data_IF_058983444353
#
_entry.id   IF_058983444353
#
_cell.length_a   1.000
_cell.length_b   1.000
_cell.length_c   1.000
_cell.angle_alpha   90.00
_cell.angle_beta   90.00
_cell.angle_gamma   90.00
#
_symmetry.space_group_name_H-M   'P 1'
#
loop_
_entity.id
_entity.type
_entity.pdbx_description
1 polymer ?
#
# COMPACT_ATOMS: atom_id res chain seq x y z
N UNK A 1 26.83 -0.94 -23.12
CA UNK A 1 26.12 -0.04 -22.04
C UNK A 1 25.95 -0.69 -20.92
N UNK A 2 25.96 -0.40 -19.73
CA UNK A 2 25.67 -0.67 -18.27
C UNK A 2 24.30 -0.60 -18.54
N UNK A 3 23.12 -1.20 -18.30
CA UNK A 3 21.91 -1.35 -18.08
C UNK A 3 21.83 -0.35 -16.44
N UNK A 4 21.43 0.31 -16.27
CA UNK A 4 20.93 0.71 -14.71
C UNK A 4 19.90 0.32 -14.69
N UNK A 5 19.79 -0.72 -13.91
CA UNK A 5 18.72 -1.76 -12.85
C UNK A 5 17.71 -0.78 -12.82
N UNK A 6 16.62 -0.48 -12.67
CA UNK A 6 15.48 0.50 -12.16
C UNK A 6 15.43 0.20 -11.19
N UNK A 7 15.50 0.62 -10.45
CA UNK A 7 15.01 0.71 -9.01
C UNK A 7 13.39 1.26 -8.53
N UNK A 8 12.38 -0.23 -7.99
CA UNK A 8 11.05 -0.45 -8.04
C UNK A 8 10.84 0.38 -6.72
N UNK A 9 10.13 0.41 -6.40
CA UNK A 9 9.19 0.81 -5.10
C UNK A 9 8.68 -0.33 -4.30
N UNK A 10 9.18 -0.44 -3.00
CA UNK A 10 8.80 -1.28 -2.37
C UNK A 10 7.71 -1.03 -0.88
N UNK A 11 6.33 -1.17 -1.05
CA UNK A 11 5.12 -0.67 -0.36
C UNK A 11 4.44 -1.44 0.52
N UNK A 12 4.19 -1.13 1.86
CA UNK A 12 3.66 -2.18 2.38
C UNK A 12 2.52 -1.17 3.54
N UNK A 13 1.17 -1.41 3.43
CA UNK A 13 -0.38 -1.25 3.66
C UNK A 13 -0.22 -1.60 4.92
N UNK A 14 0.05 -1.33 6.09
CA UNK A 14 0.07 -1.40 6.89
C UNK A 14 -1.40 -1.83 8.26
N UNK A 15 -1.73 -2.40 7.96
CA UNK A 15 -2.89 -2.69 8.37
C UNK A 15 -3.04 -4.59 9.04
N UNK A 16 -4.04 -4.97 9.56
CA UNK A 16 -4.14 -6.28 10.62
C UNK A 16 -5.38 -6.75 9.65
N UNK A 17 -5.45 -8.08 9.79
CA UNK A 17 -5.98 -9.27 8.68
C UNK A 17 -7.48 -9.15 8.68
N UNK A 18 -8.33 -7.85 9.79
CA UNK A 18 -9.34 -8.24 10.80
C UNK A 18 -10.33 -6.80 10.11
N UNK A 19 -8.81 -5.70 9.14
CA UNK A 19 -9.54 -4.47 8.79
C UNK A 19 -9.63 -4.18 7.34
N UNK A 20 -9.00 -4.93 6.80
CA UNK A 20 -9.50 -5.59 5.04
C UNK A 20 -10.59 -5.49 4.62
N UNK A 21 -10.99 -4.49 3.58
CA UNK A 21 -12.10 -3.98 3.30
C UNK A 21 -12.75 -5.88 2.60
N UNK A 22 -12.52 -6.81 2.22
CA UNK A 22 -13.15 -7.88 2.05
C UNK A 22 -13.93 -8.11 3.27
N UNK A 23 -13.77 -7.34 4.59
CA UNK A 23 -14.56 -8.33 5.61
C UNK A 23 -15.25 -7.14 6.20
N UNK A 24 -15.74 -6.31 5.52
CA UNK A 24 -16.48 -5.03 5.96
C UNK A 24 -17.83 -5.23 6.47
N UNK A 25 -18.28 -6.14 5.93
CA UNK A 25 -19.65 -6.69 6.45
C UNK A 25 -19.60 -7.27 7.28
N UNK A 26 -18.68 -7.84 7.93
CA UNK A 26 -18.68 -9.02 8.97
C UNK A 26 -18.02 -8.46 10.14
N UNK A 27 -17.05 -7.52 9.82
CA UNK A 27 -16.29 -6.70 11.25
C UNK A 27 -17.16 -5.30 11.39
N UNK A 28 -17.08 -4.50 12.27
CA UNK A 28 -17.51 -3.64 12.75
C UNK A 28 -16.05 -3.11 13.19
N UNK A 29 -15.63 -1.77 12.84
CA UNK A 29 -14.34 -1.01 12.98
C UNK A 29 -14.36 -1.04 14.70
N UNK A 30 -15.62 -0.76 15.26
CA UNK A 30 -15.97 -0.68 16.73
C UNK A 30 -15.41 -1.54 17.51
N UNK A 31 -15.52 -2.42 16.96
CA UNK A 31 -14.61 -4.27 17.37
C UNK A 31 -13.83 -4.54 17.37
N UNK A 32 -12.68 -4.00 16.80
CA UNK A 32 -11.45 -3.90 16.37
C UNK A 32 -10.63 -4.32 17.25
N UNK A 33 -10.76 -3.81 19.13
CA UNK A 33 -10.30 -3.89 19.89
C UNK A 33 -10.76 -5.23 20.77
N UNK A 34 -11.44 -6.25 20.10
CA UNK A 34 -11.67 -7.28 20.36
C UNK A 34 -10.77 -8.53 19.41
N UNK A 35 -10.23 -8.31 18.19
CA UNK A 35 -9.40 -9.15 17.62
C UNK A 35 -7.71 -8.78 17.85
N UNK A 36 -7.14 -10.63 18.09
CA UNK A 36 -6.15 -10.63 18.69
C UNK A 36 -5.14 -9.65 17.44
N UNK A 37 -4.30 -8.52 17.76
CA UNK A 37 -3.07 -8.07 17.20
C UNK A 37 -2.42 -9.35 16.21
N UNK A 38 -1.87 -8.60 15.28
CA UNK A 38 -1.30 -10.09 14.21
C UNK A 38 -0.06 -8.88 13.57
N UNK A 39 -0.30 -7.74 13.15
CA UNK A 39 0.07 -7.03 12.03
C UNK A 39 1.55 -6.35 12.92
N UNK A 40 1.50 -6.16 14.08
CA UNK A 40 3.42 -5.99 14.91
C UNK A 40 3.95 -7.03 14.07
N UNK A 41 3.75 -8.42 14.79
CA UNK A 41 4.71 -9.73 14.68
C UNK A 41 4.82 -10.03 13.23
N UNK A 42 4.12 -9.63 12.07
CA UNK A 42 4.15 -10.26 10.34
C UNK A 42 5.43 -8.68 10.28
N UNK A 43 4.96 -7.48 10.33
CA UNK A 43 5.51 -6.43 9.94
C UNK A 43 6.83 -6.55 10.61
N UNK A 44 7.38 -6.78 11.98
CA UNK A 44 8.90 -7.20 12.63
C UNK A 44 9.23 -8.17 11.40
N UNK A 45 8.92 -9.62 10.94
CA UNK A 45 9.05 -10.46 10.19
C UNK A 45 9.78 -9.88 8.80
N UNK A 46 8.44 -8.72 8.34
CA UNK A 46 9.44 -8.18 6.93
C UNK A 46 10.24 -7.19 6.88
N UNK A 47 10.27 -6.99 8.23
CA UNK A 47 11.60 -5.96 8.62
C UNK A 47 12.89 -6.18 8.54
N UNK A 48 12.98 -7.73 8.94
CA UNK A 48 14.09 -8.56 9.30
C UNK A 48 14.14 -9.14 7.65
N UNK A 49 13.54 -8.99 6.84
CA UNK A 49 13.96 -9.78 5.34
C UNK A 49 14.08 -8.46 4.79
N UNK A 50 13.69 -7.54 4.59
CA UNK A 50 14.44 -6.14 4.48
C UNK A 50 15.60 -6.25 5.19
N UNK A 51 15.76 -5.70 6.03
CA UNK A 51 17.50 -5.96 6.66
C UNK A 51 18.27 -6.79 5.77
N UNK A 52 18.07 -8.46 6.15
CA UNK A 52 19.06 -9.12 4.99
C UNK A 52 19.18 -8.77 4.05
N UNK A 53 17.84 -8.40 3.12
CA UNK A 53 17.86 -7.50 1.78
C UNK A 53 18.74 -6.23 1.58
N UNK A 54 19.16 -5.69 2.86
CA UNK A 54 19.99 -4.01 2.66
C UNK A 54 18.41 -3.22 1.57
N UNK A 55 17.21 -3.53 2.12
CA UNK A 55 16.85 -3.02 1.18
C UNK A 55 15.86 -2.55 2.34
N UNK A 56 14.94 -0.62 1.33
CA UNK A 56 14.14 0.08 2.23
C UNK A 56 13.13 0.30 0.99
N UNK A 57 12.25 0.45 1.95
CA UNK A 57 10.81 0.64 1.54
C UNK A 57 9.87 1.44 2.37
N UNK A 58 8.58 1.82 1.92
CA UNK A 58 7.77 2.87 2.76
C UNK A 58 6.54 2.33 3.34
N UNK A 59 6.50 2.53 4.38
CA UNK A 59 5.52 1.52 5.40
C UNK A 59 3.71 2.79 4.91
N UNK A 60 2.97 2.73 4.43
CA UNK A 60 1.64 3.12 5.01
C UNK A 60 0.99 2.26 5.60
N UNK A 61 0.92 3.77 6.88
CA UNK A 61 0.01 2.92 8.13
C UNK A 61 -1.36 3.62 8.49
N UNK A 62 -1.89 3.02 9.01
CA UNK A 62 -2.78 3.30 9.78
C UNK A 62 -2.69 3.74 11.10
N UNK A 63 -3.24 5.20 11.26
CA UNK A 63 -3.29 5.95 12.54
C UNK A 63 -3.47 4.83 13.49
N UNK A 64 -4.80 3.86 13.87
CA UNK A 64 -5.29 3.33 14.56
C UNK A 64 -4.20 2.18 15.23
N UNK A 65 -3.23 1.85 13.83
CA UNK A 65 -1.95 0.63 14.05
C UNK A 65 -1.14 1.85 14.67
N UNK A 66 -0.94 2.80 14.39
CA UNK A 66 -0.07 3.40 15.10
C UNK A 66 -0.08 4.16 16.42
N UNK A 67 -1.44 4.22 16.57
CA UNK A 67 -2.26 4.40 18.48
C UNK A 67 -1.81 3.20 18.77
N UNK A 68 -1.73 1.91 18.67
CA UNK A 68 -1.99 0.53 19.05
C UNK A 68 -0.82 0.22 18.97
N UNK A 69 0.27 0.50 18.80
CA UNK A 69 1.53 -0.60 18.05
C UNK A 69 2.88 0.67 17.88
N UNK A 70 2.74 1.87 18.93
CA UNK A 70 3.50 2.89 18.26
C UNK A 70 4.95 2.90 18.37
N UNK A 71 5.87 2.08 19.18
CA UNK A 71 6.81 1.50 19.69
C UNK A 71 7.05 0.61 18.27
N UNK A 72 6.68 -0.04 17.06
CA UNK A 72 6.46 -0.83 15.71
C UNK A 72 6.90 0.16 15.10
N UNK A 73 6.16 1.59 15.12
CA UNK A 73 6.57 2.48 14.09
C UNK A 73 8.00 3.46 14.59
N UNK A 74 7.99 3.25 15.44
CA UNK A 74 9.87 3.79 15.89
C UNK A 74 10.26 3.04 15.22
N UNK A 75 10.68 1.65 15.37
CA UNK A 75 11.58 0.88 15.11
C UNK A 75 11.31 0.66 13.57
N UNK A 76 10.33 0.82 12.73
CA UNK A 76 10.02 1.30 10.99
C UNK A 76 11.10 2.11 10.71
N UNK A 77 11.22 3.73 11.39
CA UNK A 77 12.00 4.87 11.47
C UNK A 77 12.68 4.62 11.53
N UNK A 78 13.49 4.31 12.21
CA UNK A 78 14.74 3.80 13.31
C UNK A 78 15.30 2.82 12.10
N UNK A 79 14.85 1.91 11.06
CA UNK A 79 15.64 0.88 10.22
C UNK A 79 15.95 2.31 8.77
N UNK A 80 15.25 3.53 8.60
CA UNK A 80 15.59 4.21 7.40
C UNK A 80 13.86 4.01 6.40
N UNK A 81 13.21 3.23 6.69
CA UNK A 81 12.19 3.09 6.08
C UNK A 81 11.65 4.52 6.53
N UNK A 82 10.86 4.61 5.00
CA UNK A 82 9.99 5.95 4.73
C UNK A 82 8.41 5.65 5.20
N UNK A 83 8.40 6.54 6.26
CA UNK A 83 6.33 6.80 6.90
C UNK A 83 5.70 7.41 5.95
N UNK A 84 4.70 7.01 5.69
CA UNK A 84 3.39 7.49 5.29
C UNK A 84 2.27 7.38 5.81
N UNK A 85 1.17 7.81 5.73
CA UNK A 85 -0.31 7.58 6.13
C UNK A 85 -1.21 6.98 5.00
N UNK A 86 -1.86 5.96 5.99
CA UNK A 86 -3.08 5.48 5.37
C UNK A 86 -4.21 5.54 5.88
N UNK A 87 -4.57 7.23 6.31
CA UNK A 87 -5.67 7.27 7.14
C UNK A 87 -5.46 7.08 8.75
N UNK A 88 -6.69 6.92 9.66
CA UNK A 88 -6.91 6.72 10.90
C UNK A 88 -7.65 5.46 10.93
N UNK A 89 -8.79 5.15 10.47
CA UNK A 89 -9.57 4.24 10.41
C UNK A 89 -9.95 3.73 9.24
N UNK A 90 -9.18 3.39 8.37
CA UNK A 90 -9.36 2.10 7.34
C UNK A 90 -10.74 2.83 6.47
N UNK A 91 -11.31 4.05 6.83
CA UNK A 91 -12.40 4.31 5.65
C UNK A 91 -12.43 4.58 4.19
N UNK A 92 -12.81 4.06 3.44
CA UNK A 92 -12.73 4.57 2.35
C UNK A 92 -12.91 6.14 2.09
N UNK A 93 -12.07 6.45 0.95
CA UNK A 93 -12.22 7.95 1.04
C UNK A 93 -13.51 8.27 0.14
N UNK A 94 -14.32 7.63 -0.83
CA UNK A 94 -15.20 7.88 -1.70
C UNK A 94 -16.31 7.34 -0.41
N UNK A 95 -16.65 7.06 0.38
CA UNK A 95 -17.33 6.74 1.26
C UNK A 95 -17.81 8.02 2.36
N UNK A 96 -16.75 9.04 2.51
CA UNK A 96 -16.49 10.09 3.21
C UNK A 96 -17.40 11.50 2.67
N UNK A 97 -17.25 12.47 3.78
CA UNK A 97 -17.79 13.91 3.29
C UNK A 97 -15.81 14.43 3.69
N UNK A 98 -15.99 15.67 2.59
CA UNK A 98 -14.54 16.10 2.58
C UNK A 98 -14.08 16.28 4.08
N UNK A 99 -14.90 17.08 5.04
CA UNK A 99 -14.69 17.22 6.80
C UNK A 99 -14.20 15.65 7.54
N UNK A 100 -15.11 14.91 6.77
CA UNK A 100 -14.42 13.32 7.78
C UNK A 100 -13.21 12.74 7.24
N UNK A 101 -13.08 13.24 6.48
CA UNK A 101 -11.79 12.64 5.58
C UNK A 101 -10.79 13.57 5.93
N UNK A 102 -11.14 15.12 6.03
CA UNK A 102 -9.69 15.75 6.87
C UNK A 102 -8.98 15.63 7.70
N UNK A 103 -10.79 15.27 8.79
CA UNK A 103 -10.36 14.72 10.37
C UNK A 103 -9.44 13.78 10.22
N UNK A 104 -9.98 12.78 9.84
CA UNK A 104 -9.64 11.06 9.78
C UNK A 104 -7.96 11.34 9.35
N UNK A 105 -7.52 12.09 7.74
CA UNK A 105 -6.02 12.05 7.42
C UNK A 105 -5.22 12.58 8.61
N UNK A 106 -5.91 14.11 8.93
CA UNK A 106 -4.95 15.42 9.79
C UNK A 106 -4.73 14.13 11.31
N UNK A 107 -5.48 13.51 11.65
CA UNK A 107 -5.35 12.87 13.19
C UNK A 107 -4.42 11.43 12.80
N UNK A 108 -4.44 11.14 11.41
CA UNK A 108 -3.16 10.07 11.56
C UNK A 108 -1.58 10.60 10.96
N UNK A 109 -2.18 11.45 10.13
CA UNK A 109 -0.50 12.11 9.94
C UNK A 109 0.05 12.99 11.12
N UNK A 110 -0.30 13.49 11.89
CA UNK A 110 0.03 14.26 13.20
C UNK A 110 0.49 13.12 14.43
N UNK A 111 -0.52 11.64 14.85
CA UNK A 111 0.57 10.83 15.16
C UNK A 111 1.40 10.35 15.18
N UNK A 112 1.50 9.89 13.44
CA UNK A 112 2.92 9.67 12.82
C UNK A 112 4.32 10.06 12.90
N UNK A 113 3.57 11.99 12.57
CA UNK A 113 4.89 12.71 12.84
C UNK A 113 5.25 12.70 14.56
N UNK A 114 4.15 12.86 15.34
CA UNK A 114 4.39 13.22 16.95
C UNK A 114 5.04 11.57 17.39
N UNK A 115 5.28 10.45 16.69
CA UNK A 115 5.71 8.97 17.21
C UNK A 115 7.19 9.34 16.46
N UNK A 116 7.34 9.48 15.09
CA UNK A 116 8.59 9.25 14.80
C UNK A 116 9.74 10.97 14.75
N UNK A 117 8.83 11.80 15.12
CA UNK A 117 10.01 12.56 14.52
C UNK A 117 10.23 13.43 13.14
N UNK A 118 9.58 12.80 12.09
CA UNK A 118 9.62 12.61 11.02
C UNK A 118 8.37 13.00 10.01
N UNK A 119 8.81 13.86 9.02
CA UNK A 119 7.58 14.50 8.44
C UNK A 119 6.96 13.65 7.28
N UNK A 120 5.67 13.22 7.73
CA UNK A 120 5.13 12.50 6.50
C UNK A 120 4.67 13.00 5.01
N UNK A 121 5.04 12.36 4.04
CA UNK A 121 5.10 12.97 2.59
C UNK A 121 3.88 12.26 1.72
N UNK A 122 3.45 11.20 2.36
CA UNK A 122 2.82 10.03 1.73
C UNK A 122 1.76 10.03 1.98
N UNK A 123 0.57 9.71 1.16
CA UNK A 123 -0.49 9.38 1.74
C UNK A 123 -1.22 8.14 0.14
N UNK A 124 -1.85 7.26 1.15
CA UNK A 124 -2.79 6.08 0.54
C UNK A 124 -3.74 5.98 1.06
N UNK A 125 -5.20 6.33 0.22
CA UNK A 125 -6.49 6.00 0.22
C UNK A 125 -6.56 4.18 0.80
N UNK A 126 -7.35 3.82 1.76
CA UNK A 126 -7.79 2.63 2.00
C UNK A 126 -8.51 2.22 0.42
N UNK A 127 -7.75 1.20 0.17
CA UNK A 127 -8.75 0.47 -0.70
C UNK A 127 -8.85 1.04 -2.21
N UNK A 128 -7.82 2.12 -1.99
CA UNK A 128 -7.26 3.06 -3.64
C UNK A 128 -8.70 3.41 -3.84
N UNK A 129 -9.91 4.19 -3.16
CA UNK A 129 -10.91 4.81 -3.84
C UNK A 129 -10.41 6.35 -3.41
N UNK A 130 -9.73 6.42 -4.09
CA UNK A 130 -9.64 8.00 -4.97
C UNK A 130 -9.80 7.77 -6.45
N UNK A 131 -11.33 8.20 -6.43
CA UNK A 131 -11.83 7.82 -8.36
C UNK A 131 -12.45 9.49 -8.45
N UNK A 132 -13.10 9.48 -9.40
CA UNK A 132 -13.97 10.88 -9.87
C UNK A 132 -15.12 11.53 -9.22
N UNK A 133 -15.54 10.43 -7.82
CA UNK A 133 -16.70 11.33 -7.16
C UNK A 133 -15.83 11.96 -6.10
N UNK A 134 -14.81 11.80 -6.04
CA UNK A 134 -13.90 12.64 -4.76
C UNK A 134 -12.75 12.57 -4.88
N UNK A 135 -12.19 13.66 -6.14
CA UNK A 135 -11.19 14.46 -6.59
C UNK A 135 -11.01 15.21 -5.84
N UNK A 136 -11.87 15.60 -4.97
CA UNK A 136 -11.56 16.98 -3.76
C UNK A 136 -11.04 16.02 -2.71
N UNK A 137 -10.22 14.85 -2.70
CA UNK A 137 -9.52 14.44 -1.89
C UNK A 137 -8.21 14.86 -1.91
N UNK A 138 -8.06 15.37 -3.34
CA UNK A 138 -6.62 15.68 -3.28
C UNK A 138 -6.03 17.33 -3.06
N UNK A 139 -7.38 18.13 -2.50
CA UNK A 139 -7.05 19.36 -2.22
C UNK A 139 -6.88 19.17 -0.73
N UNK A 140 -7.78 18.22 -0.12
CA UNK A 140 -7.38 18.20 1.67
C UNK A 140 -5.92 17.55 1.63
N UNK A 141 -5.50 16.68 0.73
CA UNK A 141 -4.14 16.31 1.19
C UNK A 141 -3.13 17.33 0.68
N UNK A 142 -3.29 18.25 -0.22
CA UNK A 142 -2.54 19.21 -0.62
C UNK A 142 -3.25 19.90 0.70
N UNK A 143 -3.72 20.73 1.26
CA UNK A 143 -4.19 21.69 2.64
C UNK A 143 -2.93 20.89 3.94
N UNK A 144 -3.32 19.42 3.76
CA UNK A 144 -2.46 18.97 5.03
C UNK A 144 -1.27 18.86 4.75
N UNK A 145 -0.70 19.24 3.82
CA UNK A 145 0.80 19.65 3.70
C UNK A 145 1.26 17.91 2.63
N UNK A 146 1.30 17.24 2.07
CA UNK A 146 1.70 15.91 1.67
C UNK A 146 1.82 16.11 0.41
N UNK A 147 3.06 15.39 -0.03
CA UNK A 147 3.86 15.67 -1.27
C UNK A 147 3.36 15.13 -2.19
N UNK A 148 2.84 14.03 -1.84
CA UNK A 148 2.35 12.97 -3.01
C UNK A 148 1.66 12.08 -1.99
N UNK A 149 0.68 11.25 -3.82
CA UNK A 149 -0.53 10.57 -3.26
C UNK A 149 0.08 9.09 -3.71
N UNK A 150 -0.40 7.92 -3.25
CA UNK A 150 -0.56 6.36 -4.69
C UNK A 150 -1.92 6.21 -4.30
N UNK A 151 -2.95 6.56 -4.16
CA UNK A 151 -4.27 6.53 -3.79
C UNK A 151 -5.13 5.47 -5.37
N UNK A 152 -4.78 5.38 -6.85
CA UNK A 152 -5.61 5.67 -7.75
C UNK A 152 -5.02 4.55 -8.23
N UNK A 153 -5.97 3.64 -9.04
CA UNK A 153 -5.63 2.24 -9.80
C UNK A 153 -5.90 2.58 -11.15
N UNK A 154 -5.50 2.49 -12.08
CA UNK A 154 -6.09 2.76 -13.62
C UNK A 154 -6.76 1.36 -14.15
N UNK A 155 -7.52 0.56 -13.58
CA UNK A 155 -8.26 -0.21 -14.04
C UNK A 155 -9.70 -0.40 -13.89
N UNK A 156 -10.33 -1.32 -14.41
CA UNK A 156 -12.04 -1.32 -14.19
C UNK A 156 -12.11 -2.54 -13.24
N UNK A 157 -12.28 -1.79 -12.06
CA UNK A 157 -12.60 -2.98 -10.61
C UNK A 157 -13.97 -2.72 -10.40
N UNK A 158 -14.91 -3.85 -9.62
CA UNK A 158 -16.26 -3.35 -8.60
C UNK A 158 -16.12 -2.61 -7.23
N UNK A 159 -14.68 -2.55 -7.19
CA UNK A 159 -14.96 -1.67 -5.89
C UNK A 159 -14.22 -0.36 -5.81
N UNK A 160 -12.94 -0.21 -7.06
CA UNK A 160 -12.06 1.05 -7.22
C UNK A 160 -11.87 1.23 -8.64
N UNK A 161 -10.78 2.02 -8.84
CA UNK A 161 -10.55 2.03 -10.22
C UNK A 161 -10.46 3.36 -11.06
N UNK A 162 -10.17 3.56 -11.85
CA UNK A 162 -10.26 5.10 -12.98
C UNK A 162 -8.99 4.69 -13.81
N UNK A 163 -10.02 4.05 -14.80
CA UNK A 163 -9.24 3.05 -16.41
C UNK A 163 -9.03 4.31 -17.25
N UNK A 164 -9.68 5.30 -17.12
CA UNK A 164 -9.34 6.53 -17.94
C UNK A 164 -8.29 7.40 -17.22
N UNK A 165 -7.48 7.73 -15.87
CA UNK A 165 -6.49 8.17 -15.53
C UNK A 165 -4.88 7.89 -16.09
N UNK A 166 -4.53 8.50 -15.81
CA UNK A 166 -2.65 8.20 -16.21
C UNK A 166 -2.15 7.14 -15.41
N UNK A 167 -1.42 6.46 -15.84
CA UNK A 167 -0.22 5.18 -15.69
C UNK A 167 0.80 5.05 -14.71
N UNK A 168 0.66 6.66 -14.97
CA UNK A 168 2.44 6.40 -14.50
C UNK A 168 2.51 7.90 -13.81
N UNK A 169 3.61 8.47 -12.68
CA UNK A 169 3.61 9.40 -11.91
C UNK A 169 3.32 10.54 -12.92
N UNK A 170 2.35 11.35 -12.30
CA UNK A 170 1.99 12.60 -12.77
C UNK A 170 1.46 13.68 -11.33
N UNK A 171 2.08 14.98 -12.26
CA UNK A 171 1.21 16.56 -10.89
C UNK A 171 -0.05 16.33 -11.40
N UNK A 172 -1.05 16.41 -9.94
CA UNK A 172 -2.23 17.18 -10.25
C UNK A 172 -2.49 18.55 -10.15
N UNK A 173 -3.35 19.04 -10.99
CA UNK A 173 -4.00 20.39 -10.81
C UNK A 173 -4.12 21.05 -9.35
N UNK A 174 -4.23 20.66 -8.45
CA UNK A 174 -4.30 20.76 -6.61
C UNK A 174 -3.02 20.67 -6.75
N UNK A 175 -1.55 20.13 -7.40
CA UNK A 175 -0.14 20.97 -6.66
C UNK A 175 -0.09 19.77 -5.86
N UNK A 176 -0.55 18.48 -6.08
CA UNK A 176 -0.05 16.97 -5.20
C UNK A 176 0.54 16.55 -6.06
N UNK A 177 1.77 15.28 -6.06
CA UNK A 177 1.97 14.05 -7.04
C UNK A 177 1.66 13.04 -6.72
N UNK A 178 0.55 12.26 -8.02
CA UNK A 178 -0.08 11.25 -7.95
C UNK A 178 1.03 10.26 -8.17
N UNK A 179 1.08 8.72 -7.96
CA UNK A 179 1.55 8.09 -8.60
C UNK A 179 0.50 6.73 -8.26
N UNK A 180 -0.22 6.15 -9.09
CA UNK A 180 -1.07 5.27 -9.51
C UNK A 180 -0.17 3.71 -9.18
N UNK A 181 -0.88 2.96 -8.96
CA UNK A 181 -0.61 1.77 -8.69
C UNK A 181 -0.03 0.83 -10.67
N UNK A 182 0.91 -0.08 -10.53
CA UNK A 182 1.28 -0.09 -11.97
C UNK A 182 0.55 -1.20 -12.62
N UNK A 183 0.04 -1.02 -13.46
CA UNK A 183 -0.43 -2.16 -14.21
C UNK A 183 0.37 -2.26 -15.99
N UNK A 184 -0.43 -3.29 -16.24
CA UNK A 184 0.33 -3.61 -17.76
C UNK A 184 -0.86 -4.05 -18.83
N UNK A 185 -0.68 -3.62 -20.23
CA UNK A 185 -1.28 -4.07 -20.95
C UNK A 185 -1.12 -5.80 -21.27
N UNK A 186 -2.41 -6.17 -21.84
CA UNK A 186 -2.88 -7.29 -22.42
C UNK A 186 -3.87 -7.71 -23.75
N UNK A 187 -3.06 -6.97 -24.86
CA UNK A 187 -3.84 -6.53 -26.25
C UNK A 187 -4.08 -5.03 -25.27
N UNK A 188 -6.26 -4.59 -25.56
CA UNK A 188 -6.72 -3.67 -24.86
C UNK A 188 -6.76 -3.28 -23.59
N UNK A 189 -6.66 -4.20 -22.65
CA UNK A 189 -7.08 -4.88 -21.22
C UNK A 189 -6.26 -4.51 -20.25
N UNK A 190 -5.93 -3.40 -19.68
CA UNK A 190 -5.52 -3.56 -18.82
C UNK A 190 -5.36 -4.02 -17.54
N UNK A 191 -4.59 -4.77 -17.18
CA UNK A 191 -3.97 -5.84 -15.47
C UNK A 191 -3.66 -5.57 -14.99
N UNK A 192 -3.66 -5.45 -13.35
CA UNK A 192 -2.80 -5.79 -12.63
C UNK A 192 -1.72 -6.17 -12.19
N UNK A 193 -1.00 -5.48 -11.86
CA UNK A 193 0.34 -6.59 -11.55
C UNK A 193 0.95 -6.35 -10.25
N UNK A 194 0.93 -4.80 -9.48
CA UNK A 194 1.49 -4.36 -8.42
C UNK A 194 1.06 -4.53 -6.76
N UNK A 195 -0.03 -5.54 -6.64
CA UNK A 195 -0.70 -6.26 -5.50
C UNK A 195 -0.27 -7.55 -4.64
N UNK A 196 -0.38 -7.32 -3.88
CA UNK A 196 -0.06 -8.86 -3.00
C UNK A 196 -1.34 -9.54 -3.33
N UNK A 197 -2.50 -9.75 -3.58
CA UNK A 197 -3.66 -10.11 -3.66
C UNK A 197 -3.02 -11.48 -5.08
N UNK A 198 -2.91 -10.73 -6.15
CA UNK A 198 -2.53 -11.09 -7.53
C UNK A 198 -1.24 -11.87 -7.62
N UNK A 199 -0.48 -11.24 -6.66
CA UNK A 199 1.27 -12.37 -6.30
C UNK A 199 0.73 -12.92 -5.97
N UNK A 200 0.11 -13.88 -4.87
CA UNK A 200 -0.23 -14.68 -4.57
C UNK A 200 -1.44 -15.70 -5.23
N UNK A 201 -1.97 -15.31 -6.28
CA UNK A 201 -2.80 -15.67 -6.73
C UNK A 201 -1.57 -16.80 -8.16
N UNK A 202 -1.01 -15.33 -8.82
CA UNK A 202 -0.37 -16.43 -9.69
C UNK A 202 1.18 -17.44 -9.52
N UNK A 203 1.36 -17.63 -9.84
CA UNK A 203 2.90 -18.45 -10.13
C UNK A 203 3.97 -17.41 -9.95
N UNK A 204 5.13 -17.56 -9.00
CA UNK A 204 5.72 -16.55 -9.06
C UNK A 204 6.80 -16.27 -10.31
N UNK A 205 6.89 -16.63 -10.74
CA UNK A 205 7.57 -16.77 -12.46
C UNK A 205 6.59 -16.56 -13.33
N UNK A 206 5.44 -16.40 -13.38
CA UNK A 206 4.42 -15.21 -14.49
C UNK A 206 4.70 -13.98 -13.21
N UNK A 207 4.43 -13.83 -12.01
CA UNK A 207 4.69 -12.03 -11.63
C UNK A 207 6.38 -11.94 -12.34
N UNK A 208 7.11 -12.75 -11.88
CA UNK A 208 8.36 -12.23 -12.43
C UNK A 208 8.35 -11.64 -13.84
N UNK A 209 7.83 -12.64 -14.63
CA UNK A 209 7.65 -12.30 -16.11
C UNK A 209 6.87 -11.05 -16.64
N UNK A 210 5.98 -10.54 -15.59
CA UNK A 210 5.16 -9.50 -16.22
C UNK A 210 5.65 -8.36 -15.43
N UNK A 211 6.61 -8.42 -14.51
CA UNK A 211 7.06 -6.85 -13.85
C UNK A 211 8.77 -7.21 -14.82
N UNK A 212 9.25 -7.80 -15.14
CA UNK A 212 10.21 -7.24 -15.99
C UNK A 212 9.48 -7.13 -17.83
N UNK A 213 8.37 -7.59 -18.13
CA UNK A 213 7.78 -7.20 -18.87
C UNK A 213 7.75 -5.82 -19.31
N UNK A 214 7.00 -5.21 -17.77
CA UNK A 214 6.64 -3.71 -17.65
C UNK A 214 7.67 -2.65 -17.54
N UNK A 215 8.79 -3.65 -16.75
CA UNK A 215 10.03 -2.23 -16.66
C UNK A 215 10.59 -2.34 -18.27
N UNK A 216 10.71 -3.97 -18.90
CA UNK A 216 11.38 -3.50 -20.80
C UNK A 216 10.30 -2.67 -21.75
N UNK A 217 9.42 -2.84 -20.90
CA UNK A 217 8.21 -1.62 -22.16
C UNK A 217 7.82 -0.36 -21.48
N UNK A 218 7.52 0.14 -20.48
CA UNK A 218 7.16 1.21 -19.97
C UNK A 218 8.43 1.99 -19.63
N UNK A 219 9.73 1.41 -19.32
CA UNK A 219 10.84 1.96 -18.74
C UNK A 219 10.93 2.82 -17.91
N UNK A 220 9.96 2.15 -16.94
CA UNK A 220 8.97 3.27 -15.67
C UNK A 220 9.37 2.76 -14.55
N UNK A 221 9.82 3.52 -13.62
CA UNK A 221 9.57 2.30 -12.25
C UNK A 221 7.91 1.47 -11.97
N UNK A 222 8.46 0.47 -11.40
CA UNK A 222 7.45 -0.46 -10.38
C UNK A 222 7.68 -0.37 -9.11
N UNK A 223 5.94 -0.34 -8.74
CA UNK A 223 5.76 -0.11 -7.09
C UNK A 223 4.37 -1.44 -6.82
N UNK A 224 5.25 -2.35 -5.91
CA UNK A 224 4.59 -3.41 -5.36
C UNK A 224 3.85 -2.84 -4.17
N UNK A 225 3.10 -3.66 -3.93
CA UNK A 225 2.62 -3.51 -2.73
C UNK A 225 1.49 -4.47 -2.50
N UNK A 226 1.65 -5.00 -0.67
CA UNK A 226 1.46 -5.86 -0.12
C UNK A 226 0.64 -5.29 1.71
N UNK A 227 0.39 -6.46 2.11
CA UNK A 227 0.10 -6.26 3.89
C UNK A 227 0.49 -7.07 4.74
N UNK A 228 1.07 -6.88 5.65
CA UNK A 228 1.56 -7.81 6.88
C UNK A 228 0.54 -8.99 7.26
N UNK A 229 -0.33 -8.94 7.43
CA UNK A 229 -1.39 -10.05 7.48
C UNK A 229 -1.38 -11.16 5.87
N UNK A 230 -0.60 -10.75 4.74
CA UNK A 230 -0.51 -11.83 3.81
C UNK A 230 0.89 -12.54 3.92
N UNK A 231 1.52 -12.30 5.43
CA UNK A 231 2.58 -13.42 5.74
C UNK A 231 2.48 -13.81 6.77
N UNK A 232 1.01 -13.90 6.71
CA UNK A 232 0.59 -14.72 8.24
C UNK A 232 -0.23 -16.27 8.20
N UNK A 233 0.33 -16.75 8.16
CA UNK A 233 -0.76 -18.27 7.65
C UNK A 233 -1.16 -18.51 8.81
N UNK A 234 -0.73 -18.11 10.33
CA UNK A 234 -1.83 -18.27 11.33
C UNK A 234 -2.32 -17.65 11.90
N UNK A 235 -2.89 -16.51 10.88
CA UNK A 235 -3.73 -15.57 11.38
C UNK A 235 -5.48 -15.89 11.69
N UNK A 236 -6.46 -15.56 12.76
CA UNK A 236 -7.27 -16.38 12.56
C UNK A 236 -8.51 -16.25 11.33
N UNK A 237 -9.07 -16.69 11.01
CA UNK A 237 -9.89 -17.00 10.49
C UNK A 237 -11.69 -16.19 10.13
N UNK A 238 -11.51 -15.40 9.32
CA UNK A 238 -13.18 -14.69 9.54
C UNK A 238 -14.07 -16.14 9.80
N UNK A 239 -14.97 -16.19 10.82
CA UNK A 239 -15.90 -16.61 10.36
C UNK A 239 -17.49 -15.82 9.74
N UNK A 240 -18.36 -16.78 8.81
CA UNK A 240 -19.03 -16.32 8.00
C UNK A 240 -19.25 -15.13 7.65
N UNK A 241 -17.76 -15.01 6.71
CA UNK A 241 -17.17 -14.57 5.44
C UNK A 241 -17.97 -14.69 4.08
N UNK A 242 -18.32 -14.64 2.97
CA UNK A 242 -18.15 -14.84 1.79
C UNK A 242 -17.27 -15.67 1.04
N UNK A 243 -17.83 -16.73 0.63
CA UNK A 243 -16.64 -17.48 0.17
C UNK A 243 -15.48 -17.12 -0.88
N UNK A 244 -16.17 -15.64 -1.92
CA UNK A 244 -15.08 -15.09 -2.37
C UNK A 244 -14.48 -14.34 -1.96
N UNK A 245 -14.47 -13.70 -0.48
CA UNK A 245 -13.52 -12.99 0.28
C UNK A 245 -12.50 -13.59 1.20
N UNK A 246 -13.28 -15.30 1.60
CA UNK A 246 -12.28 -16.56 2.09
C UNK A 246 -11.15 -16.33 1.10
N UNK A 247 -11.26 -16.58 -0.07
CA UNK A 247 -10.80 -17.44 -1.17
C UNK A 247 -9.27 -16.14 -1.65
N UNK A 248 -9.69 -14.67 -2.14
CA UNK A 248 -9.03 -13.80 -2.05
C UNK A 248 -8.09 -13.65 -0.98
N UNK A 249 -8.48 -14.08 0.01
CA UNK A 249 -7.56 -13.24 1.21
C UNK A 249 -7.01 -14.53 2.17
N UNK A 250 -7.42 -15.97 1.41
CA UNK A 250 -6.87 -16.44 2.29
C UNK A 250 -5.58 -17.55 1.12
N UNK A 251 -5.80 -17.67 -0.05
CA UNK A 251 -5.07 -18.27 -1.02
C UNK A 251 -3.68 -17.65 -1.21
N UNK A 252 -2.87 -19.07 -1.06
CA UNK A 252 -1.25 -18.98 -0.84
C UNK A 252 -0.58 -18.09 0.19
N UNK A 253 -1.51 -17.71 1.25
CA UNK A 253 -0.87 -17.38 2.00
C UNK A 253 0.15 -17.53 2.76
N UNK A 254 0.57 -19.13 2.66
CA UNK A 254 1.82 -19.69 3.01
C UNK A 254 3.35 -19.43 2.95
N UNK A 255 2.60 -19.19 1.14
CA UNK A 255 3.92 -19.27 0.26
C UNK A 255 3.83 -18.36 -0.31
N UNK A 256 3.23 -16.78 0.73
CA UNK A 256 3.84 -15.35 0.11
C UNK A 256 5.13 -15.01 0.95
N UNK A 257 5.64 -15.53 1.81
CA UNK A 257 6.80 -15.09 2.41
C UNK A 257 8.11 -15.37 1.90
N UNK A 258 8.26 -16.78 1.00
CA UNK A 258 9.10 -17.27 0.15
C UNK A 258 9.01 -16.55 -1.36
N UNK A 259 7.74 -16.24 -1.66
CA UNK A 259 7.90 -15.25 -3.39
C UNK A 259 8.37 -13.87 -2.86
N UNK A 260 8.29 -13.24 -1.87
CA UNK A 260 8.70 -12.23 -1.22
C UNK A 260 10.47 -12.14 -1.47
N UNK A 261 10.50 -13.16 -0.77
CA UNK A 261 12.37 -13.33 -0.66
C UNK A 261 13.27 -12.95 -2.43
N UNK A 262 12.11 -14.32 -3.12
CA UNK A 262 12.55 -14.13 -4.77
C UNK A 262 12.45 -12.62 -4.93
N UNK A 263 11.17 -12.26 -4.90
CA UNK A 263 10.43 -10.64 -5.38
C UNK A 263 12.49 -9.86 -4.65
N UNK A 264 12.05 -9.82 -3.58
CA UNK A 264 13.57 -8.72 -2.88
C UNK A 264 14.92 -9.15 -4.07
N UNK A 265 14.94 -10.64 -3.93
CA UNK A 265 16.04 -10.94 -4.94
C UNK A 265 16.55 -10.74 -5.95
N UNK A 266 15.77 -10.64 -7.09
CA UNK A 266 15.37 -10.80 -8.38
C UNK A 266 14.97 -9.24 -9.05
N UNK A 267 15.11 -8.32 -8.25
CA UNK A 267 14.83 -6.80 -8.48
C UNK A 267 15.49 -5.70 -7.36
N UNK A 268 15.98 -4.39 -7.73
CA UNK A 268 16.43 -3.46 -6.78
C UNK A 268 15.02 -2.55 -6.47
N UNK A 269 15.24 -2.25 -5.31
CA UNK A 269 13.53 -1.61 -4.43
C UNK A 269 14.55 -0.42 -3.59
N UNK A 270 13.46 0.33 -3.73
CA UNK A 270 13.71 1.52 -2.70
C UNK A 270 12.21 2.10 -2.41
N UNK A 271 12.28 3.36 -1.43
CA UNK A 271 10.99 3.82 -0.75
C UNK A 271 10.70 4.19 -2.15
N UNK A 272 9.16 4.91 -2.00
CA UNK A 272 8.64 5.68 -2.90
C UNK A 272 9.09 7.35 -2.82
N UNK A 273 9.57 7.79 -1.91
CA UNK A 273 10.21 9.21 -1.96
C UNK A 273 11.05 9.36 -2.80
N UNK A 274 12.33 7.96 -2.60
CA UNK A 274 13.38 7.63 -3.40
C UNK A 274 13.39 7.79 -4.62
N UNK A 275 12.61 6.52 -5.39
CA UNK A 275 12.49 6.23 -5.99
C UNK A 275 11.83 7.26 -7.12
N UNK A 276 10.64 8.27 -6.58
CA UNK A 276 9.62 8.69 -7.55
C UNK A 276 10.68 10.15 -7.36
N UNK A 277 11.81 10.18 -6.40
CA UNK A 277 12.53 12.28 -6.20
C UNK A 277 11.45 13.01 -5.78
N UNK A 278 10.91 12.77 -4.56
CA UNK A 278 9.66 13.05 -3.97
C UNK A 278 10.58 14.14 -2.90
N UNK A 279 10.42 15.45 -3.22
CA UNK A 279 11.23 16.45 -2.01
C UNK A 279 9.90 16.79 -0.78
N UNK A 280 10.39 17.14 0.07
CA UNK A 280 9.70 18.02 1.29
C UNK A 280 10.06 19.50 0.51
N UNK A 281 8.70 20.25 0.58
CA UNK A 281 8.31 21.85 0.52
C UNK A 281 9.10 22.54 1.17
#
# INVERSE_FOLDING_TARGET
>A
MRNSKIINAMTIDVEDYFQVAAFAGQINPKDWNNYPLRVEQSTQRFLAMLNRHQTKATFFILGWVAEKCPQLIKEIAAQGHEIACHGFAHQRANTQTKQVFFDDVKKAKELLEQITGCQVLGYRAPSFSIDTRNEWAFDVLKELGFAYSSSTYPVKHDLYGVPDWPRFKYLRPEGITEIPIPTTFFGKKAVPIGGGGFFRLYPYSLSKYLINRFLEIEQQPYSFYFHPWEIDPLQPKIPNAPLKSKFRHYINIAKMESRLECLLTDFSWSTMKDVYQIKAK
#
